data_IF_012746617243
#
_entry.id   IF_012746617243
#
_cell.length_a   1.000
_cell.length_b   1.000
_cell.length_c   1.000
_cell.angle_alpha   90.00
_cell.angle_beta   90.00
_cell.angle_gamma   90.00
#
_symmetry.space_group_name_H-M   'P 1'
#
loop_
_entity.id
_entity.type
_entity.pdbx_description
1 polymer ?
#
# COMPACT_ATOMS: atom_id res chain seq x y z
N UNK A 1 11.61 -6.98 -9.66
CA UNK A 1 12.15 -8.95 -9.60
C UNK A 1 11.66 -8.65 -11.32
N UNK A 2 13.18 -9.11 -12.41
CA UNK A 2 12.86 -9.13 -13.25
C UNK A 2 12.44 -10.72 -14.03
N UNK A 3 11.70 -10.83 -14.56
CA UNK A 3 11.49 -12.13 -15.12
C UNK A 3 12.24 -12.42 -16.28
N UNK A 4 13.08 -13.23 -16.30
CA UNK A 4 14.04 -14.15 -16.81
C UNK A 4 13.41 -14.79 -18.47
N UNK A 5 12.93 -14.03 -18.87
CA UNK A 5 11.77 -14.59 -20.48
C UNK A 5 12.75 -15.74 -21.00
N UNK A 6 14.21 -16.29 -21.15
CA UNK A 6 15.11 -16.71 -21.56
C UNK A 6 14.84 -18.14 -20.50
N UNK A 7 14.01 -18.33 -19.34
CA UNK A 7 14.00 -19.69 -18.74
C UNK A 7 12.80 -20.11 -18.92
N UNK A 8 11.90 -19.02 -18.83
CA UNK A 8 10.33 -19.10 -18.71
C UNK A 8 9.68 -19.79 -19.56
N UNK A 9 10.00 -19.73 -21.21
CA UNK A 9 9.62 -20.77 -21.98
C UNK A 9 10.02 -22.49 -21.82
N UNK A 10 11.06 -22.79 -20.79
CA UNK A 10 11.63 -24.17 -20.67
C UNK A 10 10.72 -24.45 -19.59
N UNK A 11 10.72 -23.49 -18.75
CA UNK A 11 9.54 -23.94 -16.94
C UNK A 11 8.46 -24.01 -17.86
N UNK A 12 7.74 -23.27 -18.51
CA UNK A 12 6.39 -23.98 -18.84
C UNK A 12 6.17 -24.63 -19.40
N UNK A 13 7.05 -25.16 -20.43
CA UNK A 13 6.53 -26.52 -20.76
C UNK A 13 6.48 -27.59 -19.69
N UNK A 14 7.86 -27.66 -18.40
CA UNK A 14 8.09 -28.37 -17.39
C UNK A 14 6.50 -27.81 -16.78
N UNK A 15 6.17 -26.86 -16.45
CA UNK A 15 4.42 -26.81 -15.74
C UNK A 15 3.50 -27.30 -16.06
N UNK A 16 3.88 -27.70 -17.54
CA UNK A 16 2.89 -27.96 -18.34
C UNK A 16 2.34 -29.22 -18.48
N UNK A 17 3.85 -29.97 -18.05
CA UNK A 17 3.78 -31.69 -17.33
C UNK A 17 3.21 -31.76 -16.44
N UNK A 18 3.55 -31.13 -15.35
CA UNK A 18 3.40 -31.04 -13.81
C UNK A 18 1.64 -30.93 -13.79
N UNK A 19 1.02 -30.39 -14.44
CA UNK A 19 -0.40 -29.87 -14.38
C UNK A 19 -1.36 -30.87 -15.43
N UNK A 20 -0.81 -31.58 -16.22
CA UNK A 20 -1.59 -32.47 -17.19
C UNK A 20 -2.86 -33.33 -16.41
N UNK A 21 -2.45 -33.94 -15.15
CA UNK A 21 -3.41 -34.76 -14.54
C UNK A 21 -4.25 -33.26 -13.98
N UNK A 22 -3.94 -33.02 -13.48
CA UNK A 22 -5.36 -31.93 -12.45
C UNK A 22 -6.21 -30.75 -13.52
N UNK A 23 -7.71 -30.88 -13.43
CA UNK A 23 -8.38 -29.88 -13.96
C UNK A 23 -8.30 -28.75 -12.96
N UNK A 24 -7.98 -28.03 -13.78
CA UNK A 24 -7.28 -26.85 -13.35
C UNK A 24 -8.50 -25.76 -14.18
N UNK A 25 -9.52 -25.12 -13.17
CA UNK A 25 -10.43 -24.20 -14.29
C UNK A 25 -10.49 -23.04 -13.90
N UNK A 26 -9.75 -22.64 -12.78
CA UNK A 26 -9.55 -21.54 -11.88
C UNK A 26 -7.83 -21.05 -11.54
N UNK A 27 -7.64 -19.67 -11.11
CA UNK A 27 -6.15 -19.35 -10.99
C UNK A 27 -5.94 -19.73 -9.50
N UNK A 28 -6.78 -19.80 -8.68
CA UNK A 28 -6.76 -20.11 -7.48
C UNK A 28 -6.19 -21.56 -7.42
N UNK A 29 -6.74 -22.71 -8.31
CA UNK A 29 -6.46 -23.73 -8.28
C UNK A 29 -4.83 -24.01 -8.58
N UNK A 30 -4.58 -23.01 -9.75
CA UNK A 30 -3.43 -22.90 -9.68
C UNK A 30 -2.54 -22.95 -8.80
N UNK A 31 -2.66 -21.38 -8.09
CA UNK A 31 -2.16 -21.23 -7.27
C UNK A 31 -1.66 -22.52 -5.96
N UNK A 32 -2.96 -23.21 -5.41
CA UNK A 32 -2.70 -23.59 -4.74
C UNK A 32 -1.87 -25.51 -5.27
N UNK A 33 -2.12 -25.71 -6.63
CA UNK A 33 -1.65 -26.70 -6.87
C UNK A 33 0.13 -26.76 -7.06
N UNK A 34 0.47 -24.88 -7.05
CA UNK A 34 1.99 -25.21 -7.33
C UNK A 34 2.44 -25.04 -6.00
N UNK A 35 1.72 -24.13 -4.52
CA UNK A 35 2.15 -23.98 -3.52
C UNK A 35 2.02 -25.58 -2.77
N UNK A 36 1.26 -26.55 -3.14
CA UNK A 36 1.57 -28.03 -3.14
C UNK A 36 2.59 -28.58 -3.76
N UNK A 37 3.57 -28.06 -4.31
CA UNK A 37 4.68 -28.96 -5.01
C UNK A 37 5.87 -28.73 -4.04
N UNK A 38 6.78 -29.86 -4.28
CA UNK A 38 8.05 -30.03 -3.31
C UNK A 38 8.75 -28.77 -3.18
N UNK A 39 10.06 -28.00 -2.32
CA UNK A 39 10.87 -27.36 -2.52
C UNK A 39 11.56 -27.85 -4.07
N UNK A 40 12.48 -28.96 -4.75
CA UNK A 40 12.99 -28.71 -5.46
C UNK A 40 12.27 -28.48 -6.63
N UNK A 41 11.38 -29.16 -7.08
CA UNK A 41 10.05 -28.92 -8.35
C UNK A 41 9.76 -27.38 -8.62
N UNK A 42 9.49 -26.77 -7.07
CA UNK A 42 9.08 -25.28 -7.14
C UNK A 42 10.69 -24.14 -7.45
N UNK A 43 11.42 -24.83 -7.47
CA UNK A 43 12.57 -24.38 -7.94
C UNK A 43 13.23 -24.65 -9.22
N UNK A 44 12.62 -25.45 -9.78
CA UNK A 44 12.88 -25.63 -11.39
C UNK A 44 11.74 -24.61 -12.21
N UNK A 45 10.23 -24.06 -11.50
CA UNK A 45 9.55 -23.77 -12.25
C UNK A 45 9.24 -22.25 -11.58
N UNK A 46 10.68 -21.43 -10.51
CA UNK A 46 10.80 -20.59 -10.64
C UNK A 46 10.01 -18.88 -10.37
N UNK A 47 10.29 -18.73 -12.58
CA UNK A 47 9.95 -17.71 -12.93
C UNK A 47 8.32 -17.90 -13.02
N UNK A 48 7.75 -18.87 -13.17
CA UNK A 48 6.14 -19.32 -13.30
C UNK A 48 5.56 -18.81 -12.07
N UNK A 49 6.25 -19.52 -10.95
CA UNK A 49 5.89 -18.35 -9.17
C UNK A 49 6.14 -17.41 -9.17
N UNK A 50 7.11 -16.94 -9.97
CA UNK A 50 7.20 -15.23 -10.00
C UNK A 50 6.29 -14.38 -10.58
N UNK A 51 5.36 -15.07 -11.68
CA UNK A 51 4.37 -14.55 -12.43
C UNK A 51 2.98 -14.91 -11.62
N UNK A 52 2.87 -15.86 -10.93
CA UNK A 52 1.94 -16.16 -9.78
C UNK A 52 2.03 -15.07 -8.81
N UNK A 53 2.78 -14.99 -8.47
CA UNK A 53 2.87 -13.80 -7.84
C UNK A 53 2.83 -12.73 -8.05
N UNK A 54 3.16 -11.93 -9.45
CA UNK A 54 2.93 -10.84 -9.78
C UNK A 54 1.32 -10.40 -10.15
N UNK A 55 0.58 -11.59 -10.69
CA UNK A 55 -0.64 -12.16 -11.12
C UNK A 55 -1.72 -11.19 -9.64
N UNK A 56 -1.17 -12.40 -8.34
CA UNK A 56 -1.84 -11.72 -7.55
C UNK A 56 -1.84 -10.30 -7.03
N UNK A 57 -0.60 -9.88 -7.02
CA UNK A 57 -0.65 -8.56 -6.61
C UNK A 57 -0.92 -7.39 -7.92
N UNK A 58 -1.11 -7.75 -8.77
CA UNK A 58 -1.35 -6.81 -10.02
C UNK A 58 -2.81 -6.70 -9.55
N UNK A 59 -3.27 -5.10 -9.49
CA UNK A 59 -5.51 -5.77 -9.49
C UNK A 59 -5.33 -5.83 -10.91
N UNK A 60 -6.47 -7.16 -10.92
CA UNK A 60 -7.23 -6.93 -11.87
C UNK A 60 -7.83 -5.81 -13.31
N UNK A 61 -8.00 -5.00 -12.16
CA UNK A 61 -8.52 -3.44 -12.81
C UNK A 61 -7.52 -2.56 -12.82
N UNK A 62 -7.75 -1.61 -13.50
CA UNK A 62 -7.09 -0.36 -13.02
C UNK A 62 -7.99 0.65 -12.06
N UNK A 63 -9.07 0.30 -11.19
CA UNK A 63 -10.15 0.82 -10.57
C UNK A 63 -9.47 1.14 -8.84
N UNK A 64 -7.96 0.48 -8.89
CA UNK A 64 -7.24 0.73 -7.76
C UNK A 64 -6.41 1.85 -8.05
N UNK A 65 -6.01 1.95 -9.11
CA UNK A 65 -4.97 2.81 -9.45
C UNK A 65 -5.91 4.22 -9.97
N UNK A 66 -7.06 4.01 -10.26
CA UNK A 66 -8.13 5.33 -10.54
C UNK A 66 -8.31 5.80 -9.53
N UNK A 67 -8.82 4.98 -8.03
CA UNK A 67 -9.11 5.48 -6.96
C UNK A 67 -7.91 6.40 -6.48
N UNK A 68 -6.56 5.97 -6.64
CA UNK A 68 -5.62 6.49 -6.22
C UNK A 68 -5.00 7.56 -6.58
N UNK A 69 -5.39 7.60 -8.57
CA UNK A 69 -5.17 9.16 -8.51
C UNK A 69 -6.32 10.32 -8.36
N UNK A 70 -7.46 9.66 -8.24
CA UNK A 70 -8.79 10.57 -7.70
C UNK A 70 -8.01 11.21 -6.23
N UNK A 71 -7.79 9.88 -5.71
CA UNK A 71 -7.43 11.13 -4.02
C UNK A 71 -6.27 11.55 -4.43
N UNK A 72 -5.42 11.30 -5.16
CA UNK A 72 -4.27 12.19 -5.27
C UNK A 72 -4.96 14.10 -5.46
N UNK A 73 -5.82 13.40 -6.77
CA UNK A 73 -6.03 14.74 -7.58
C UNK A 73 -6.85 16.03 -6.25
N UNK A 74 -7.90 14.97 -5.13
CA UNK A 74 -8.31 15.64 -4.55
C UNK A 74 -6.98 16.36 -3.41
N UNK A 75 -6.56 15.43 -2.90
CA UNK A 75 -5.38 16.35 -2.21
C UNK A 75 -4.13 17.11 -2.58
N UNK A 76 -4.39 17.29 -3.92
CA UNK A 76 -3.90 18.39 -4.76
C UNK A 76 -4.52 19.76 -5.03
N UNK A 77 -5.77 19.67 -5.36
CA UNK A 77 -6.89 20.93 -5.21
C UNK A 77 -7.16 21.35 -4.27
N UNK A 78 -7.27 20.92 -2.89
CA UNK A 78 -7.47 21.52 -1.64
C UNK A 78 -5.87 22.60 -1.77
N UNK A 79 -4.53 22.13 -1.77
CA UNK A 79 -3.67 22.61 -1.54
C UNK A 79 -3.03 23.58 -2.46
N UNK A 80 -3.44 24.16 -3.55
CA UNK A 80 -2.93 24.37 -4.39
C UNK A 80 -2.14 25.74 -4.69
N UNK A 81 -2.20 26.62 -3.33
CA UNK A 81 -1.47 27.52 -3.25
C UNK A 81 -0.23 27.39 -2.80
N UNK A 82 0.25 25.88 -2.07
CA UNK A 82 1.51 26.26 -1.51
C UNK A 82 1.97 24.97 -1.39
N UNK A 83 2.11 23.82 -2.39
CA UNK A 83 1.78 22.48 -2.16
C UNK A 83 3.08 22.02 -3.06
N UNK A 84 4.20 21.78 -1.87
CA UNK A 84 5.53 20.81 -2.37
C UNK A 84 5.60 19.38 -2.74
N UNK A 85 6.41 19.02 -3.44
CA UNK A 85 6.39 16.78 -3.50
C UNK A 85 6.24 16.32 -2.30
N UNK A 86 7.06 17.04 -1.14
CA UNK A 86 7.30 16.39 -0.33
C UNK A 86 5.94 16.44 0.95
N UNK A 87 5.36 17.46 0.81
CA UNK A 87 4.08 17.72 2.02
C UNK A 87 2.89 17.17 0.99
N UNK A 88 3.18 16.91 -0.45
CA UNK A 88 1.76 16.18 -1.06
C UNK A 88 2.15 14.43 -0.57
N UNK A 89 3.64 14.29 -0.33
CA UNK A 89 3.63 12.60 -0.03
C UNK A 89 3.55 12.23 1.66
N UNK A 90 3.93 13.21 1.87
CA UNK A 90 3.73 12.80 3.26
C UNK A 90 1.96 13.06 3.50
N UNK A 91 1.48 13.49 3.09
CA UNK A 91 -0.35 13.96 3.19
C UNK A 91 -1.32 12.85 2.27
N UNK A 92 -0.43 12.20 1.05
CA UNK A 92 -0.81 11.08 0.64
C UNK A 92 -0.58 9.34 1.19
N UNK A 93 0.35 9.48 2.37
CA UNK A 93 0.45 8.78 3.27
C UNK A 93 -0.72 8.71 4.42
N UNK A 94 -0.69 9.97 4.78
CA UNK A 94 -1.91 9.86 6.47
C UNK A 94 -3.21 9.65 5.33
N UNK A 95 -3.56 10.22 4.61
CA UNK A 95 -4.61 10.00 3.84
C UNK A 95 -4.90 8.25 3.58
N UNK A 96 -4.01 7.56 2.69
CA UNK A 96 -4.01 5.98 2.82
C UNK A 96 -4.07 5.34 4.28
N UNK A 97 -3.47 5.56 5.16
CA UNK A 97 -3.23 5.11 6.27
C UNK A 97 -4.08 6.24 7.52
N UNK A 98 -5.53 6.42 7.29
CA UNK A 98 -6.37 7.14 7.87
C UNK A 98 -6.74 6.44 9.35
N UNK A 99 -6.79 4.97 9.52
CA UNK A 99 -7.65 4.85 10.83
C UNK A 99 -6.10 4.77 11.30
N UNK A 100 -4.66 4.42 10.98
CA UNK A 100 -3.59 4.52 11.69
C UNK A 100 -3.44 6.48 12.31
N UNK A 101 -3.58 7.25 11.17
CA UNK A 101 -3.48 8.58 11.66
C UNK A 101 -4.70 9.27 12.78
N UNK A 102 -5.79 8.66 12.95
CA UNK A 102 -7.02 8.77 13.93
C UNK A 102 -6.67 8.16 15.27
N UNK A 103 -5.53 7.50 15.12
CA UNK A 103 -5.01 6.51 16.18
C UNK A 103 -3.75 7.54 17.30
N UNK A 104 -3.91 7.98 16.49
CA UNK A 104 -2.32 9.34 17.25
C UNK A 104 -2.94 10.10 17.66
N UNK A 105 -2.60 10.34 19.07
CA UNK A 105 -2.81 11.42 19.58
C UNK A 105 -2.62 12.94 19.41
N UNK A 106 -3.33 13.70 19.25
CA UNK A 106 -3.04 15.03 18.61
C UNK A 106 -2.68 15.74 19.87
N UNK A 107 -2.80 15.28 21.05
CA UNK A 107 -2.18 16.21 22.03
C UNK A 107 -0.63 16.22 22.06
N UNK A 108 0.14 14.97 21.51
CA UNK A 108 1.41 14.71 21.16
C UNK A 108 1.87 15.26 20.25
N UNK A 109 1.12 15.47 18.94
CA UNK A 109 1.48 15.63 17.69
C UNK A 109 1.33 17.23 18.06
N UNK A 110 0.51 18.20 18.08
CA UNK A 110 0.13 19.87 18.88
C UNK A 110 1.92 20.08 20.05
N UNK A 111 2.30 19.27 21.03
CA UNK A 111 3.03 19.22 21.85
C UNK A 111 4.61 19.65 20.77
N UNK A 112 4.71 18.28 19.67
CA UNK A 112 5.67 18.49 19.30
C UNK A 112 6.00 19.36 17.97
N UNK A 113 4.99 20.16 17.61
CA UNK A 113 4.54 21.08 16.32
C UNK A 113 5.21 22.37 16.53
N UNK A 114 4.79 22.88 18.14
CA UNK A 114 5.56 23.97 19.04
C UNK A 114 6.58 23.37 19.40
N UNK A 115 7.32 22.58 19.91
CA UNK A 115 8.94 22.48 20.03
C UNK A 115 9.54 22.04 19.03
N UNK A 116 9.25 22.04 17.82
CA UNK A 116 9.98 22.21 16.31
C UNK A 116 10.54 23.67 16.14
N UNK A 117 10.02 24.65 16.72
CA UNK A 117 10.56 25.95 16.27
C UNK A 117 10.01 27.11 17.67
N UNK A 118 11.16 27.79 18.23
CA UNK A 118 10.95 29.09 18.89
C UNK A 118 9.92 30.23 18.72
N UNK A 119 9.57 30.27 17.63
CA UNK A 119 8.38 31.09 17.25
C UNK A 119 6.78 30.57 17.93
N UNK A 120 7.09 29.10 17.46
CA UNK A 120 5.58 28.99 17.99
C UNK A 120 5.58 28.40 19.41
N UNK A 121 6.45 28.28 20.02
CA UNK A 121 6.73 28.02 21.54
C UNK A 121 6.39 29.20 22.14
N UNK A 122 6.91 30.07 21.56
CA UNK A 122 6.36 31.60 22.39
C UNK A 122 4.75 32.04 22.23
N UNK A 123 4.35 31.83 21.24
CA UNK A 123 3.03 31.85 20.63
C UNK A 123 1.78 30.68 20.85
N UNK A 124 2.17 29.70 21.20
CA UNK A 124 1.57 29.17 20.90
C UNK A 124 1.35 28.21 22.53
N UNK A 125 2.45 28.23 23.27
CA UNK A 125 3.16 27.77 24.33
C UNK A 125 2.84 26.46 24.55
N UNK A 126 2.35 25.36 25.12
CA UNK A 126 2.22 24.18 25.46
C UNK A 126 0.72 23.73 25.75
N UNK A 127 0.27 22.48 24.96
CA UNK A 127 -1.36 22.41 24.32
C UNK A 127 -1.51 20.97 25.78
N UNK A 128 -2.73 21.21 26.46
CA UNK A 128 -3.13 20.53 27.64
C UNK A 128 -4.57 19.63 27.02
N UNK A 129 -4.74 18.76 27.65
CA UNK A 129 -6.22 17.38 27.33
C UNK A 129 -7.14 18.41 26.73
N UNK A 130 -7.79 19.39 27.88
CA UNK A 130 -8.68 20.60 27.65
C UNK A 130 -8.53 21.55 26.47
N UNK A 131 -7.72 21.42 26.02
CA UNK A 131 -7.39 22.30 24.51
C UNK A 131 -8.00 22.01 23.43
N UNK A 132 -8.03 20.06 23.54
CA UNK A 132 -8.69 19.49 22.47
C UNK A 132 -9.74 18.88 22.55
N UNK A 133 -10.26 18.38 23.37
CA UNK A 133 -11.42 18.09 23.96
C UNK A 133 -12.39 18.58 23.16
N UNK A 134 -12.53 19.94 22.57
CA UNK A 134 -14.01 20.56 22.51
C UNK A 134 -14.49 20.30 21.19
N UNK A 135 -13.33 19.50 20.27
CA UNK A 135 -14.09 18.79 19.29
C UNK A 135 -14.73 17.90 18.58
N UNK A 136 -14.67 16.85 19.39
CA UNK A 136 -15.40 15.57 19.22
C UNK A 136 -16.72 15.49 19.41
N UNK A 137 -17.37 16.14 19.66
CA UNK A 137 -18.99 16.17 20.51
C UNK A 137 -19.82 17.10 19.10
N UNK A 138 -19.18 17.49 17.83
CA UNK A 138 -20.02 18.31 17.00
C UNK A 138 -20.32 18.19 15.81
N UNK A 139 -19.55 16.78 15.29
CA UNK A 139 -19.97 16.66 14.34
C UNK A 139 -20.59 14.91 14.17
N UNK A 140 -21.71 14.73 14.10
CA UNK A 140 -22.52 13.68 13.72
C UNK A 140 -23.29 13.78 12.85
#
# INVERSE_FOLDING_TARGET
MDIKVEFLIPQLEIFKVLMKEKKLEYFAEVLDAVKNLDHNTQQMINEVLTICKLLLVNPATSATGERSFSTARRIKTWLRANMSQRRFSHLAILNTHKIRGDNIRLLDVANVFVSKNDNRNRNFGSFMEQDLCYNLNNNL
#
